data_IF_026701534808
#
_entry.id   IF_026701534808
#
_cell.length_a   1.000
_cell.length_b   1.000
_cell.length_c   1.000
_cell.angle_alpha   90.00
_cell.angle_beta   90.00
_cell.angle_gamma   90.00
#
_symmetry.space_group_name_H-M   'P 1'
#
loop_
_entity.id
_entity.type
_entity.pdbx_description
1 polymer ?
#
# COMPACT_ATOMS: atom_id res chain seq x y z
N UNK A 1 18.06 9.33 20.57
CA UNK A 1 17.08 10.66 20.11
C UNK A 1 18.75 11.55 19.16
N UNK A 2 18.11 11.75 18.03
CA UNK A 2 19.17 12.35 17.75
C UNK A 2 19.50 13.91 17.45
N UNK A 3 20.55 14.59 17.49
CA UNK A 3 20.92 16.12 17.79
C UNK A 3 20.07 16.93 16.87
N UNK A 4 19.87 17.91 17.50
CA UNK A 4 19.74 19.00 16.11
C UNK A 4 20.62 19.24 15.02
N UNK A 5 21.86 18.93 15.17
CA UNK A 5 23.11 18.63 14.25
C UNK A 5 22.09 17.52 12.91
N UNK A 6 22.12 16.46 13.78
CA UNK A 6 22.02 15.14 13.35
C UNK A 6 20.53 15.31 12.15
N UNK A 7 19.75 15.76 12.25
CA UNK A 7 18.43 15.92 11.98
C UNK A 7 18.66 17.24 10.54
N UNK A 8 19.71 18.38 10.81
CA UNK A 8 19.65 19.45 9.88
C UNK A 8 20.26 19.04 8.61
N UNK A 9 21.61 18.13 9.28
CA UNK A 9 22.51 17.05 8.77
C UNK A 9 21.43 16.12 6.99
N UNK A 10 20.82 15.18 7.97
CA UNK A 10 19.40 14.77 7.28
C UNK A 10 18.64 15.16 6.42
N UNK A 11 18.23 16.30 6.91
CA UNK A 11 17.27 17.09 5.96
C UNK A 11 18.01 17.62 4.58
N UNK A 12 19.25 18.49 4.74
CA UNK A 12 20.32 18.58 3.75
C UNK A 12 20.29 17.13 2.39
N UNK A 13 20.61 16.19 3.27
CA UNK A 13 21.14 15.02 2.17
C UNK A 13 19.74 14.74 1.92
N UNK A 14 18.67 14.44 2.51
CA UNK A 14 17.44 14.48 1.66
C UNK A 14 16.96 15.33 0.59
N UNK A 15 16.92 16.44 1.09
CA UNK A 15 16.93 17.56 -0.29
C UNK A 15 17.90 17.53 -1.18
N UNK A 16 19.35 16.96 -1.24
CA UNK A 16 19.94 16.72 -2.50
C UNK A 16 19.58 15.82 -3.11
N UNK A 17 18.99 14.97 -2.38
CA UNK A 17 18.48 13.20 -2.97
C UNK A 17 17.31 13.32 -3.72
N UNK A 18 16.74 13.90 -3.49
CA UNK A 18 15.07 14.08 -4.09
C UNK A 18 15.47 15.53 -5.12
N UNK A 19 16.53 15.91 -5.36
CA UNK A 19 17.04 16.83 -6.66
C UNK A 19 17.44 16.06 -7.55
N UNK A 20 18.87 15.23 -6.96
CA UNK A 20 19.06 14.48 -7.77
C UNK A 20 17.63 13.00 -8.55
N UNK A 21 16.87 12.74 -7.74
CA UNK A 21 15.97 11.94 -8.41
C UNK A 21 14.97 12.63 -8.94
N UNK A 22 15.17 13.87 -9.68
CA UNK A 22 13.60 14.63 -10.16
C UNK A 22 12.80 15.06 -9.13
N UNK A 23 12.98 14.92 -8.05
CA UNK A 23 11.53 15.11 -7.69
C UNK A 23 11.73 16.23 -6.63
N UNK A 24 10.18 16.98 -6.29
CA UNK A 24 10.50 18.36 -6.10
C UNK A 24 10.54 18.20 -4.18
N UNK A 25 11.29 19.12 -4.32
CA UNK A 25 11.72 18.81 -2.70
C UNK A 25 11.07 19.90 -1.95
N UNK A 26 10.23 20.87 -2.37
CA UNK A 26 8.60 21.03 -1.82
C UNK A 26 8.07 20.22 -0.62
N UNK A 27 7.94 18.88 -1.28
CA UNK A 27 6.91 17.93 -0.48
C UNK A 27 7.59 17.65 1.30
N UNK A 28 9.26 17.69 1.40
CA UNK A 28 9.98 18.13 2.72
C UNK A 28 9.24 18.91 3.33
N UNK A 29 8.78 20.03 2.38
CA UNK A 29 7.90 21.49 3.77
C UNK A 29 6.30 20.81 3.82
N UNK A 30 5.83 20.26 2.76
CA UNK A 30 4.65 19.90 3.17
C UNK A 30 4.57 18.95 4.82
N UNK A 31 5.46 17.83 4.26
CA UNK A 31 5.59 16.98 5.60
C UNK A 31 5.72 17.27 6.83
N UNK A 32 7.02 18.42 6.92
CA UNK A 32 7.33 19.02 7.89
C UNK A 32 6.47 20.00 8.70
N UNK A 33 5.50 20.78 8.04
CA UNK A 33 4.31 21.49 8.57
C UNK A 33 3.42 20.98 8.88
N UNK A 34 2.92 19.55 8.45
CA UNK A 34 1.91 18.45 9.04
C UNK A 34 2.30 18.06 10.66
N UNK A 35 4.06 17.83 10.54
CA UNK A 35 4.36 17.28 11.63
C UNK A 35 4.49 18.46 12.57
N UNK A 36 4.68 19.61 12.24
CA UNK A 36 4.64 21.03 13.00
C UNK A 36 3.43 21.14 13.70
N UNK A 37 1.91 21.18 12.85
CA UNK A 37 0.81 20.94 13.20
C UNK A 37 0.53 20.15 14.32
N UNK A 38 0.49 18.53 14.17
CA UNK A 38 0.86 17.74 15.08
C UNK A 38 1.21 17.74 16.36
N UNK A 39 2.41 18.09 16.47
CA UNK A 39 2.97 18.96 17.77
C UNK A 39 2.47 20.49 18.34
N UNK A 40 1.81 21.29 17.30
CA UNK A 40 1.20 21.85 18.32
C UNK A 40 -0.28 22.17 18.86
N UNK A 41 -1.07 21.02 17.99
CA UNK A 41 -2.64 21.44 18.39
C UNK A 41 -2.82 19.83 18.88
N UNK A 42 -1.85 18.92 18.78
CA UNK A 42 -3.18 17.81 18.79
C UNK A 42 -2.44 17.45 20.48
N UNK A 43 -3.03 17.40 21.16
CA UNK A 43 -3.13 17.41 22.41
C UNK A 43 -2.76 15.89 23.19
N UNK A 44 -2.70 14.81 22.20
CA UNK A 44 -2.41 13.48 22.66
C UNK A 44 -1.15 12.85 22.26
N UNK A 45 -1.63 11.44 22.44
CA UNK A 45 0.13 11.03 22.04
C UNK A 45 1.08 11.12 20.69
N UNK A 46 2.05 12.12 21.02
CA UNK A 46 3.17 12.09 20.15
C UNK A 46 3.11 11.29 19.31
N UNK A 47 3.47 11.35 17.56
CA UNK A 47 4.01 10.33 16.92
C UNK A 47 5.12 9.78 17.29
N UNK A 48 5.58 8.47 17.00
CA UNK A 48 6.92 7.57 17.64
C UNK A 48 8.29 8.61 17.09
N UNK A 49 7.57 8.49 15.81
CA UNK A 49 8.76 9.61 15.05
C UNK A 49 9.19 10.49 15.54
N UNK A 50 8.69 11.35 15.70
CA UNK A 50 8.84 12.60 16.74
C UNK A 50 9.35 12.57 18.27
N UNK A 51 9.50 11.44 18.72
CA UNK A 51 9.91 11.21 19.94
C UNK A 51 11.70 11.21 19.64
N UNK A 52 11.82 10.41 18.12
CA UNK A 52 13.55 10.14 18.16
C UNK A 52 13.99 11.20 17.30
N UNK A 53 13.04 12.02 16.65
CA UNK A 53 13.46 13.27 15.58
C UNK A 53 12.37 14.40 15.79
N UNK A 54 13.18 14.99 17.10
CA UNK A 54 12.66 16.02 17.47
C UNK A 54 12.63 17.44 16.33
N UNK A 55 11.87 18.53 16.98
CA UNK A 55 11.84 19.98 16.59
C UNK A 55 11.65 20.08 15.38
N UNK A 56 10.19 20.10 14.62
CA UNK A 56 10.17 20.04 13.35
C UNK A 56 9.54 21.32 13.09
N UNK A 57 10.17 22.71 13.76
CA UNK A 57 9.70 23.83 13.44
C UNK A 57 10.91 24.54 13.32
N UNK A 58 12.28 24.22 13.76
CA UNK A 58 13.49 24.33 13.27
C UNK A 58 14.06 23.81 12.13
N UNK A 59 13.61 22.56 12.00
CA UNK A 59 13.53 21.76 10.69
C UNK A 59 12.80 22.51 9.29
N UNK A 60 11.72 22.60 9.65
CA UNK A 60 10.93 23.78 8.61
C UNK A 60 11.16 25.08 7.87
N UNK A 61 11.96 25.52 9.14
CA UNK A 61 12.86 26.68 8.92
C UNK A 61 13.95 26.55 7.92
N UNK A 62 14.69 25.75 7.82
CA UNK A 62 15.52 25.43 7.29
C UNK A 62 15.13 24.93 5.97
N UNK A 63 14.53 23.81 5.96
CA UNK A 63 14.14 23.39 4.85
C UNK A 63 13.95 24.35 3.73
N UNK A 64 12.68 25.21 4.29
CA UNK A 64 12.26 26.24 3.33
C UNK A 64 13.46 27.43 3.01
N UNK A 65 14.48 27.33 3.67
CA UNK A 65 15.28 28.71 3.03
C UNK A 65 16.30 27.63 2.27
N UNK A 66 16.43 26.25 1.75
CA UNK A 66 17.36 25.13 0.94
C UNK A 66 15.92 25.44 -0.02
N UNK A 67 14.48 25.37 -0.32
CA UNK A 67 13.88 25.46 -1.26
C UNK A 67 13.86 27.20 -2.11
N UNK A 68 13.91 28.29 -0.94
CA UNK A 68 14.18 29.35 -1.28
C UNK A 68 15.04 29.60 -2.48
N UNK A 69 16.17 29.01 -1.95
CA UNK A 69 17.52 28.71 -2.71
C UNK A 69 17.94 27.81 -3.67
N UNK A 70 16.64 27.07 -3.99
CA UNK A 70 16.53 25.78 -5.31
C UNK A 70 16.85 26.57 -6.35
N UNK A 71 18.05 26.58 -7.58
CA UNK A 71 17.99 27.18 -8.58
C UNK A 71 16.95 26.41 -9.79
N UNK A 72 17.26 24.81 -8.90
CA UNK A 72 16.68 23.84 -10.21
C UNK A 72 15.04 24.05 -10.15
N UNK A 73 14.52 24.62 -9.14
CA UNK A 73 12.98 24.88 -9.17
C UNK A 73 12.43 26.22 -10.08
N UNK A 74 13.54 26.81 -11.15
CA UNK A 74 13.39 27.76 -11.54
C UNK A 74 13.52 26.87 -13.09
N UNK A 75 13.88 25.88 -13.78
CA UNK A 75 14.28 25.07 -14.54
C UNK A 75 13.02 24.34 -14.59
N UNK A 76 12.50 24.78 -15.84
CA UNK A 76 10.67 23.77 -16.35
C UNK A 76 11.32 22.51 -16.36
N UNK A 77 10.44 21.76 -16.23
CA UNK A 77 10.64 20.25 -16.55
C UNK A 77 11.73 19.78 -15.54
N UNK A 78 12.37 20.43 -14.80
CA UNK A 78 13.29 19.47 -14.15
C UNK A 78 13.02 18.46 -12.62
N UNK A 79 11.87 18.74 -12.25
CA UNK A 79 11.08 18.09 -11.32
C UNK A 79 10.04 17.29 -12.30
N UNK A 80 9.35 16.05 -11.75
CA UNK A 80 8.51 15.19 -12.28
C UNK A 80 7.61 14.52 -11.27
N UNK A 81 6.22 15.04 -11.69
CA UNK A 81 5.69 14.28 -10.78
C UNK A 81 5.32 13.25 -11.13
N UNK A 82 5.20 12.18 -9.98
CA UNK A 82 5.27 10.76 -9.46
C UNK A 82 3.90 10.22 -9.06
N UNK A 83 3.59 9.44 -9.78
CA UNK A 83 2.28 8.66 -9.55
C UNK A 83 2.21 8.18 -7.66
N UNK A 84 1.55 8.27 -6.95
CA UNK A 84 1.16 7.94 -5.99
C UNK A 84 0.63 6.60 -5.22
N UNK A 85 -0.20 6.24 -6.67
CA UNK A 85 -0.89 4.77 -6.96
C UNK A 85 -0.44 3.87 -5.92
N UNK A 86 1.16 3.42 -5.84
CA UNK A 86 1.95 2.30 -4.98
C UNK A 86 1.83 2.85 -3.25
N UNK A 87 1.90 3.80 -3.34
CA UNK A 87 1.80 4.22 -1.73
C UNK A 87 0.45 4.25 -1.66
N UNK A 88 -0.58 4.64 -1.81
CA UNK A 88 -2.00 4.96 -1.54
C UNK A 88 -2.54 3.55 -1.47
N UNK A 89 -2.34 2.66 -2.40
CA UNK A 89 -2.31 0.93 -2.18
C UNK A 89 -1.99 0.41 -0.80
N UNK A 90 -0.59 0.71 -1.06
CA UNK A 90 -0.07 0.35 0.44
C UNK A 90 -1.04 0.72 1.78
N UNK A 91 -1.22 2.11 1.77
CA UNK A 91 -1.25 2.63 3.02
C UNK A 91 -3.11 2.76 3.37
N UNK A 92 -3.77 2.49 2.13
CA UNK A 92 -5.28 1.96 2.41
C UNK A 92 -4.94 0.45 3.23
N UNK A 93 -4.17 -0.68 3.16
CA UNK A 93 -4.16 -1.78 3.10
C UNK A 93 -3.66 -2.00 4.57
N UNK A 94 -2.72 -1.06 5.02
CA UNK A 94 -2.20 -0.65 6.40
C UNK A 94 -3.25 -0.49 7.06
N UNK A 95 -4.11 0.98 6.42
CA UNK A 95 -5.24 1.17 7.54
C UNK A 95 -6.27 0.21 7.72
N UNK A 96 -6.96 -0.66 7.11
CA UNK A 96 -7.52 -1.42 7.11
C UNK A 96 -7.09 -2.24 7.95
N UNK A 97 -6.04 -2.56 8.08
CA UNK A 97 -5.33 -3.46 9.67
C UNK A 97 -5.14 -2.71 10.71
N UNK A 98 -4.96 -1.50 11.05
CA UNK A 98 -4.82 -0.65 11.95
C UNK A 98 -5.98 0.16 12.50
N UNK A 99 -6.93 0.35 11.27
CA UNK A 99 -8.12 1.23 12.29
C UNK A 99 -9.16 0.50 12.61
N UNK A 100 -10.71 1.32 13.11
CA UNK A 100 -11.66 0.68 12.92
C UNK A 100 -12.08 0.64 11.80
N UNK A 101 -13.05 -0.09 11.68
CA UNK A 101 -13.58 -0.27 10.33
C UNK A 101 -14.63 0.80 9.91
N UNK A 102 -15.15 1.26 10.79
CA UNK A 102 -16.48 2.15 10.69
C UNK A 102 -15.92 3.29 10.23
N UNK A 103 -14.12 3.53 11.60
CA UNK A 103 -13.96 4.71 11.23
C UNK A 103 -13.06 5.00 9.61
N UNK A 104 -12.39 3.73 9.05
CA UNK A 104 -12.00 3.57 8.21
C UNK A 104 -12.88 3.99 6.78
N UNK A 105 -14.49 3.78 6.97
CA UNK A 105 -15.11 3.81 6.05
C UNK A 105 -16.08 5.04 6.25
N UNK A 106 -16.05 6.16 7.43
CA UNK A 106 -16.24 7.76 7.12
C UNK A 106 -15.06 8.39 6.41
N UNK A 107 -13.91 8.21 6.75
CA UNK A 107 -12.66 8.55 6.02
C UNK A 107 -12.95 8.81 4.19
N UNK A 108 -12.94 7.11 4.22
CA UNK A 108 -13.02 6.70 2.50
C UNK A 108 -14.49 7.46 1.81
N UNK A 109 -15.33 7.40 2.85
CA UNK A 109 -16.16 7.82 2.29
C UNK A 109 -16.88 9.34 1.91
N UNK A 110 -15.79 10.32 2.52
CA UNK A 110 -15.72 11.75 3.12
C UNK A 110 -14.41 12.00 2.25
N UNK A 111 -13.40 11.04 1.83
CA UNK A 111 -12.39 11.15 0.73
C UNK A 111 -13.25 10.46 -0.46
N UNK A 112 -13.83 10.26 -1.02
CA UNK A 112 -14.47 10.06 -2.38
C UNK A 112 -15.32 11.10 -2.97
N UNK A 113 -16.29 11.16 -1.83
CA UNK A 113 -17.35 12.90 -2.20
C UNK A 113 -16.70 13.80 -1.93
N UNK A 114 -15.84 14.19 -1.34
CA UNK A 114 -15.10 15.27 -1.82
C UNK A 114 -14.52 15.92 -2.55
N UNK A 115 -14.64 17.59 -2.92
CA UNK A 115 -14.38 18.06 -4.13
C UNK A 115 -12.61 18.47 -4.16
N UNK A 116 -11.82 17.88 -3.57
CA UNK A 116 -10.54 17.42 -3.46
C UNK A 116 -9.79 16.89 -4.80
N UNK A 117 -8.40 16.20 -4.48
CA UNK A 117 -7.97 15.94 -5.64
C UNK A 117 -8.17 14.68 -5.58
N UNK A 118 -8.12 14.35 -7.33
CA UNK A 118 -9.06 13.29 -8.24
C UNK A 118 -8.08 11.76 -7.67
N UNK A 119 -6.83 11.66 -7.74
CA UNK A 119 -6.19 10.47 -6.72
C UNK A 119 -6.42 10.37 -5.81
N UNK A 120 -6.85 11.38 -4.97
CA UNK A 120 -7.48 10.63 -3.55
C UNK A 120 -8.80 9.91 -3.50
N UNK A 121 -9.82 10.84 -4.11
CA UNK A 121 -10.92 9.77 -4.59
C UNK A 121 -11.20 9.13 -5.57
N UNK A 122 -10.09 8.66 -5.94
CA UNK A 122 -10.28 7.32 -6.55
C UNK A 122 -9.92 6.16 -5.68
N UNK A 123 -8.86 6.54 -5.08
CA UNK A 123 -7.93 5.58 -3.84
C UNK A 123 -8.84 5.58 -2.91
N UNK A 124 -9.89 6.48 -2.41
CA UNK A 124 -10.83 6.67 -2.00
C UNK A 124 -11.72 4.91 -1.69
N UNK A 125 -12.37 4.93 -3.14
CA UNK A 125 -12.99 4.17 -3.79
C UNK A 125 -12.22 2.71 -3.55
N UNK A 126 -10.74 2.67 -3.37
CA UNK A 126 -10.19 1.22 -3.19
C UNK A 126 -10.45 0.89 -1.76
N UNK A 127 -9.97 1.92 -0.78
CA UNK A 127 -9.92 1.59 0.46
C UNK A 127 -11.59 0.97 1.11
N UNK A 128 -12.63 1.56 0.27
CA UNK A 128 -14.27 0.99 -0.12
C UNK A 128 -14.45 -0.27 -0.40
N UNK A 129 -13.12 -0.52 -1.14
CA UNK A 129 -13.16 -2.18 -1.86
C UNK A 129 -12.91 -3.00 -0.55
N UNK A 130 -11.91 -2.19 -0.30
CA UNK A 130 -11.30 -3.07 0.57
C UNK A 130 -12.31 -3.41 1.88
N UNK A 131 -13.03 -2.22 2.61
CA UNK A 131 -14.00 -2.64 3.31
C UNK A 131 -15.34 -3.73 2.83
N UNK A 132 -15.62 -3.35 1.35
CA UNK A 132 -16.59 -4.33 1.05
C UNK A 132 -16.12 -5.78 1.02
N UNK A 133 -14.60 -6.03 0.70
CA UNK A 133 -14.08 -7.13 1.54
C UNK A 133 -14.62 -7.95 2.60
N UNK A 134 -13.89 -7.32 3.53
CA UNK A 134 -14.50 -7.79 4.82
C UNK A 134 -15.56 -7.87 4.91
N UNK A 135 -16.87 -7.33 4.47
CA UNK A 135 -18.27 -6.97 4.83
C UNK A 135 -18.48 -8.49 4.22
N UNK A 136 -17.85 -9.02 3.34
CA UNK A 136 -18.22 -9.97 2.43
C UNK A 136 -19.84 -9.43 1.18
N UNK A 137 -19.23 -8.04 1.15
CA UNK A 137 -20.00 -7.29 0.02
C UNK A 137 -19.59 -7.44 -1.20
N UNK A 138 -19.14 -8.63 -1.78
CA UNK A 138 -18.11 -9.18 -2.90
C UNK A 138 -18.88 -8.00 -4.12
N UNK A 139 -20.04 -7.99 -4.41
CA UNK A 139 -21.01 -7.43 -5.78
C UNK A 139 -20.47 -5.58 -5.66
N UNK A 140 -20.15 -4.92 -4.25
CA UNK A 140 -20.23 -3.84 -4.08
C UNK A 140 -18.83 -3.44 -4.48
N UNK A 141 -17.89 -4.27 -3.91
CA UNK A 141 -16.33 -4.12 -3.91
C UNK A 141 -15.77 -4.43 -5.49
N UNK A 142 -16.53 -5.48 -6.12
CA UNK A 142 -16.19 -5.23 -7.82
C UNK A 142 -16.32 -4.19 -8.41
N UNK A 143 -17.31 -3.49 -8.09
CA UNK A 143 -18.19 -2.26 -8.65
C UNK A 143 -16.53 -0.99 -8.23
N UNK A 144 -16.44 -1.06 -7.52
CA UNK A 144 -15.69 -0.15 -6.71
C UNK A 144 -14.49 -0.28 -7.22
N UNK A 145 -13.59 -1.84 -7.41
CA UNK A 145 -12.88 -1.79 -7.92
C UNK A 145 -12.44 -1.56 -9.42
N UNK A 146 -13.36 -2.18 -9.71
CA UNK A 146 -13.53 -1.60 -11.86
C UNK A 146 -13.40 -0.26 -11.91
N UNK A 147 -14.06 0.98 -10.93
CA UNK A 147 -13.65 1.97 -10.94
C UNK A 147 -12.25 2.83 -11.21
N UNK A 148 -11.55 1.88 -9.66
CA UNK A 148 -10.31 2.23 -9.89
C UNK A 148 -9.27 1.97 -10.53
N UNK A 149 -9.63 0.48 -11.40
CA UNK A 149 -8.57 -0.02 -12.75
C UNK A 149 -9.38 0.99 -14.10
N UNK A 150 -10.15 1.31 -13.96
CA UNK A 150 -10.37 2.60 -15.02
C UNK A 150 -9.82 3.66 -15.30
N UNK A 151 -9.66 4.18 -13.65
CA UNK A 151 -8.52 5.03 -13.61
C UNK A 151 -6.96 4.74 -13.99
N UNK A 152 -7.07 3.80 -13.31
CA UNK A 152 -5.46 3.41 -13.34
C UNK A 152 -5.26 2.04 -14.33
N UNK A 153 -5.28 2.58 -15.69
CA UNK A 153 -5.55 0.68 -16.44
C UNK A 153 -4.25 0.22 -16.75
N UNK A 154 -2.87 0.83 -16.39
CA UNK A 154 -1.71 0.48 -16.56
C UNK A 154 -1.26 -0.27 -14.71
N UNK A 155 -2.04 -0.24 -13.92
CA UNK A 155 -1.98 -1.37 -12.43
C UNK A 155 -2.16 -2.12 -12.67
N UNK A 156 -1.52 -3.13 -13.38
CA UNK A 156 -1.67 -4.55 -13.16
C UNK A 156 -2.23 -5.16 -12.00
N UNK A 157 -1.33 -5.15 -11.27
CA UNK A 157 -1.68 -5.12 -9.85
C UNK A 157 -3.33 -5.27 -8.97
N UNK A 158 -3.96 -4.37 -9.86
CA UNK A 158 -5.25 -4.29 -9.53
C UNK A 158 -5.90 -5.76 -10.27
N UNK A 159 -5.44 -6.35 -10.72
CA UNK A 159 -6.21 -7.45 -11.23
C UNK A 159 -6.49 -8.83 -10.17
N UNK A 160 -4.97 -9.03 -9.96
CA UNK A 160 -4.75 -9.44 -8.39
C UNK A 160 -5.87 -9.10 -7.34
N UNK A 161 -6.04 -7.82 -7.29
CA UNK A 161 -6.97 -7.41 -6.16
C UNK A 161 -8.04 -8.08 -6.36
N UNK A 162 -8.81 -7.99 -7.70
CA UNK A 162 -9.63 -8.16 -8.55
C UNK A 162 -9.99 -9.91 -8.35
N UNK A 163 -9.34 -10.26 -8.57
CA UNK A 163 -8.69 -12.21 -8.36
C UNK A 163 -9.26 -12.14 -7.05
N UNK A 164 -8.58 -11.62 -5.55
CA UNK A 164 -8.99 -12.05 -4.13
C UNK A 164 -10.61 -11.61 -3.91
N UNK A 165 -11.02 -11.11 -4.51
CA UNK A 165 -12.43 -10.22 -4.21
C UNK A 165 -13.12 -11.58 -4.44
N UNK A 166 -12.63 -12.23 -6.10
CA UNK A 166 -13.90 -13.66 -6.49
C UNK A 166 -13.48 -14.49 -6.20
N UNK A 167 -11.91 -15.33 -5.46
CA UNK A 167 -11.79 -15.99 -4.59
C UNK A 167 -12.37 -15.84 -3.27
N UNK A 168 -12.48 -14.64 -2.38
CA UNK A 168 -13.44 -14.63 -1.80
C UNK A 168 -15.47 -14.87 -1.75
N UNK A 169 -15.19 -14.24 -2.61
CA UNK A 169 -17.16 -14.81 -3.97
C UNK A 169 -17.54 -16.23 -3.77
N UNK A 170 -16.23 -17.10 -3.67
CA UNK A 170 -16.19 -18.15 -4.15
C UNK A 170 -16.16 -18.60 -5.83
N UNK A 171 -15.86 -17.62 -6.50
CA UNK A 171 -15.36 -17.66 -7.76
C UNK A 171 -14.11 -18.42 -8.02
N UNK A 172 -13.78 -20.04 -7.45
CA UNK A 172 -12.41 -20.01 -8.23
C UNK A 172 -12.04 -20.30 -8.72
N UNK A 173 -12.85 -20.63 -10.22
CA UNK A 173 -12.36 -21.01 -11.08
C UNK A 173 -11.66 -19.42 -11.83
N UNK A 174 -12.37 -18.57 -12.07
CA UNK A 174 -11.82 -17.00 -12.77
C UNK A 174 -10.74 -16.25 -11.82
N UNK A 175 -10.93 -16.62 -10.49
CA UNK A 175 -9.59 -16.23 -9.43
C UNK A 175 -8.55 -16.47 -10.18
N UNK A 176 -8.59 -18.42 -10.23
CA UNK A 176 -7.01 -18.75 -10.23
C UNK A 176 -6.88 -18.28 -11.97
N UNK A 177 -8.09 -18.07 -12.97
CA UNK A 177 -7.40 -17.70 -14.11
C UNK A 177 -6.76 -16.46 -14.14
N UNK A 178 -7.42 -15.57 -13.89
CA UNK A 178 -6.93 -14.25 -13.47
C UNK A 178 -5.41 -14.08 -12.71
N UNK A 179 -5.31 -14.86 -11.62
CA UNK A 179 -4.16 -15.40 -10.84
C UNK A 179 -3.06 -15.20 -11.70
N UNK A 180 -3.39 -16.94 -12.39
CA UNK A 180 -2.54 -17.25 -13.49
C UNK A 180 -1.87 -16.15 -14.16
N UNK A 181 -2.84 -15.52 -15.10
CA UNK A 181 -2.33 -14.75 -16.01
C UNK A 181 -1.34 -13.45 -15.05
N UNK A 182 -1.86 -12.94 -14.36
CA UNK A 182 -0.85 -12.08 -13.45
C UNK A 182 0.79 -12.45 -13.13
N UNK A 183 -0.12 -13.91 -12.87
CA UNK A 183 2.18 -14.31 -12.42
C UNK A 183 2.81 -14.53 -13.40
N UNK A 184 1.71 -15.07 -14.71
CA UNK A 184 2.64 -14.97 -15.79
C UNK A 184 3.44 -13.64 -16.21
N UNK A 185 2.12 -12.30 -16.41
CA UNK A 185 3.12 -11.11 -16.50
C UNK A 185 4.01 -11.01 -15.76
N UNK A 186 4.18 -10.89 -14.31
CA UNK A 186 4.99 -10.65 -13.57
C UNK A 186 5.34 -12.21 -12.43
N UNK A 187 6.16 -13.08 -12.63
CA UNK A 187 6.53 -14.03 -11.98
C UNK A 187 7.11 -13.56 -10.80
N UNK A 188 7.57 -12.51 -10.84
CA UNK A 188 8.14 -11.65 -8.94
C UNK A 188 7.31 -11.17 -8.30
N UNK A 189 6.40 -10.97 -8.83
CA UNK A 189 4.76 -10.48 -7.91
C UNK A 189 4.68 -11.63 -6.78
N UNK A 190 5.17 -11.42 -5.77
CA UNK A 190 5.29 -12.83 -4.69
C UNK A 190 3.85 -12.32 -3.98
N UNK A 191 3.22 -11.32 -4.01
CA UNK A 191 1.45 -11.44 -3.89
C UNK A 191 0.37 -12.11 -4.24
N UNK A 192 0.62 -11.74 -6.05
CA UNK A 192 0.23 -12.92 -6.83
C UNK A 192 0.64 -14.03 -6.70
N UNK A 193 1.51 -14.71 -6.74
CA UNK A 193 2.10 -15.80 -6.42
C UNK A 193 1.29 -16.44 -5.18
N UNK A 194 0.98 -15.99 -4.09
CA UNK A 194 0.70 -16.45 -2.95
C UNK A 194 -0.76 -16.32 -3.06
N UNK A 195 -0.98 -15.20 -3.75
CA UNK A 195 -2.94 -15.01 -3.88
C UNK A 195 -3.15 -16.65 -5.00
N UNK A 196 -2.28 -17.07 -5.96
CA UNK A 196 -2.60 -18.05 -6.42
C UNK A 196 -2.66 -19.28 -6.30
N UNK A 197 -1.30 -19.28 -5.03
CA UNK A 197 -1.38 -20.80 -3.99
C UNK A 197 -2.67 -20.99 -2.99
N UNK A 198 -2.98 -20.06 -2.63
CA UNK A 198 -4.57 -19.90 -2.42
C UNK A 198 -6.12 -20.30 -2.90
N UNK A 199 -6.13 -20.01 -4.00
CA UNK A 199 -6.61 -20.11 -4.80
C UNK A 199 -6.53 -21.61 -5.48
N UNK A 200 -5.44 -21.88 -5.52
CA UNK A 200 -5.36 -23.55 -6.06
C UNK A 200 -5.12 -24.71 -4.92
N UNK A 201 -4.99 -24.13 -3.76
CA UNK A 201 -5.62 -25.10 -2.38
C UNK A 201 -6.79 -24.58 -2.19
N UNK A 202 -7.71 -23.28 -2.42
CA UNK A 202 -9.21 -23.53 -2.84
C UNK A 202 -10.08 -24.98 -4.11
N UNK A 203 -8.81 -25.13 -5.25
CA UNK A 203 -9.16 -26.02 -5.68
C UNK A 203 -8.86 -27.47 -5.40
N UNK A 204 -8.54 -27.70 -4.31
CA UNK A 204 -7.81 -28.96 -3.62
C UNK A 204 -6.46 -29.21 -4.70
N UNK A 205 -5.96 -28.85 -5.39
CA UNK A 205 -4.65 -28.76 -5.92
C UNK A 205 -3.57 -28.12 -4.85
N UNK A 206 -3.57 -29.43 -4.29
CA UNK A 206 -2.11 -29.05 -2.89
C UNK A 206 -1.30 -28.82 -3.37
N UNK A 207 -0.84 -30.01 -4.58
CA UNK A 207 0.75 -29.46 -4.79
C UNK A 207 1.33 -28.50 -5.58
N UNK A 208 0.03 -28.19 -6.08
CA UNK A 208 0.91 -26.93 -7.19
C UNK A 208 0.88 -25.93 -5.78
N UNK A 209 -0.52 -25.84 -5.05
CA UNK A 209 -0.15 -24.96 -3.41
C UNK A 209 0.69 -24.71 -3.03
N UNK A 210 1.09 -26.02 -2.18
CA UNK A 210 2.79 -25.87 -2.01
C UNK A 210 3.33 -25.40 -2.48
N UNK A 211 4.06 -25.89 -3.67
CA UNK A 211 5.10 -25.31 -4.90
C UNK A 211 5.34 -23.99 -4.99
N UNK A 212 3.95 -23.14 -5.15
CA UNK A 212 4.10 -21.79 -5.16
C UNK A 212 4.14 -20.69 -3.83
N UNK A 213 3.87 -21.99 -2.26
CA UNK A 213 4.08 -21.28 -1.30
C UNK A 213 5.99 -21.41 -1.25
N UNK A 214 6.27 -22.58 -1.55
CA UNK A 214 7.76 -22.84 -1.41
C UNK A 214 8.50 -21.73 -2.32
N UNK A 215 7.99 -21.38 -3.05
CA UNK A 215 8.59 -20.37 -3.49
C UNK A 215 8.29 -18.67 -3.43
N UNK A 216 7.56 -18.33 -2.69
CA UNK A 216 6.75 -17.04 -1.75
C UNK A 216 7.51 -17.74 -0.68
N UNK A 217 8.02 -18.57 -0.05
CA UNK A 217 8.77 -18.86 1.57
C UNK A 217 10.29 -18.21 0.84
N UNK A 218 10.47 -18.46 -0.03
CA UNK A 218 12.09 -18.45 -0.80
C UNK A 218 12.77 -17.19 -0.79
N UNK A 219 11.37 -16.50 -0.83
CA UNK A 219 11.78 -14.76 -0.80
C UNK A 219 11.15 -13.47 -0.05
N UNK A 220 10.04 -14.75 0.45
CA UNK A 220 9.64 -13.84 1.47
C UNK A 220 9.73 -14.64 3.10
N UNK A 221 10.73 -15.01 3.57
CA UNK A 221 10.80 -15.97 4.70
C UNK A 221 10.23 -15.49 5.93
N UNK A 222 9.90 -14.06 5.97
CA UNK A 222 9.54 -13.49 6.84
C UNK A 222 8.17 -13.72 7.17
N UNK A 223 7.04 -13.95 6.28
CA UNK A 223 5.96 -13.20 5.95
C UNK A 223 4.80 -14.72 6.59
N UNK A 224 4.55 -14.20 7.93
CA UNK A 224 4.16 -15.47 8.47
C UNK A 224 3.02 -15.97 7.89
N UNK A 225 1.73 -15.14 7.54
CA UNK A 225 0.21 -15.81 6.61
C UNK A 225 1.14 -16.77 6.09
N UNK A 226 1.98 -16.95 5.27
CA UNK A 226 2.43 -18.02 4.56
C UNK A 226 2.42 -19.28 5.18
N UNK A 227 3.17 -19.44 6.20
CA UNK A 227 3.42 -20.74 7.09
C UNK A 227 2.09 -20.64 7.74
N UNK A 228 1.07 -20.18 7.77
CA UNK A 228 -0.02 -20.50 8.48
C UNK A 228 -1.42 -21.30 6.96
N UNK A 229 -1.25 -20.80 5.98
CA UNK A 229 -1.85 -21.59 4.91
C UNK A 229 -0.99 -23.07 4.53
N UNK A 230 0.25 -23.03 4.51
CA UNK A 230 1.07 -24.29 4.48
C UNK A 230 0.73 -25.10 5.50
N UNK A 231 0.54 -25.09 6.98
CA UNK A 231 -0.08 -25.81 7.63
C UNK A 231 -1.26 -26.30 7.21
N UNK A 232 -2.19 -24.95 7.10
CA UNK A 232 -4.18 -25.60 6.51
C UNK A 232 -3.60 -26.40 5.45
N UNK A 233 -2.97 -26.69 4.35
CA UNK A 233 -2.48 -27.26 3.24
C UNK A 233 -2.05 -29.03 3.93
N UNK A 234 -1.30 -28.48 4.31
CA UNK A 234 -0.84 -30.00 5.15
C UNK A 234 -1.52 -30.55 5.60
N UNK A 235 -2.63 -30.12 6.65
CA UNK A 235 -3.50 -30.73 7.40
C UNK A 235 -4.50 -30.84 6.88
N UNK A 236 -5.35 -30.44 5.82
CA UNK A 236 -5.92 -30.89 4.56
C UNK A 236 -5.23 -32.60 3.59
N UNK A 237 -4.25 -32.54 3.43
CA UNK A 237 -3.23 -33.69 2.72
C UNK A 237 -3.85 -34.32 3.95
N UNK A 238 -2.99 -34.45 5.22
CA UNK A 238 -3.44 -35.94 5.89
C UNK A 238 -4.94 -36.35 6.82
N UNK A 239 -5.91 -35.22 6.19
CA UNK A 239 -7.42 -35.67 6.36
C UNK A 239 -7.61 -36.81 5.00
N UNK A 240 -6.77 -36.71 3.63
CA UNK A 240 -7.34 -37.43 2.66
C UNK A 240 -6.24 -38.60 2.17
N UNK A 241 -5.23 -38.38 2.60
CA UNK A 241 -4.18 -39.98 2.64
C UNK A 241 -4.09 -40.71 3.59
N UNK A 242 -5.46 -40.70 4.33
CA UNK A 242 -5.89 -42.20 5.52
C UNK A 242 -7.20 -42.73 4.93
N UNK A 243 -6.92 -43.09 3.93
CA UNK A 243 -8.21 -44.64 3.23
C UNK A 243 -7.15 -45.50 2.34
#
# INVERSE_FOLDING_TARGET
>A
HYSRQDEEQADRLSFGWLQKMHRNPIAMEEMLRTMRRITRYRSGKLPQYLLTHPNPEARLNYVESLVENDEKQKLPGYYHKTDNFRFLRFKYRVMLQSMDLEQMRIVCTNRATGSGDSEQRIMARYGLALIALEEHNYIRGNELLKKVREAYPEQDILEVDMAVLKLANGEVDKAVSLLTHAVKRDPTDMYAVFELAKAKSKQKDFDRAESLLSTVAHVMPDYSQLYYELGRIRAGQGRGGGE
#
